data_IF_618777582101
#
_entry.id   IF_618777582101
#
_cell.length_a   1.000
_cell.length_b   1.000
_cell.length_c   1.000
_cell.angle_alpha   90.00
_cell.angle_beta   90.00
_cell.angle_gamma   90.00
#
_symmetry.space_group_name_H-M   'P 1'
#
loop_
_entity.id
_entity.type
_entity.pdbx_description
1 polymer ?
#
# COMPACT_ATOMS: atom_id res chain seq x y z
N UNK A 1 29.64 -20.83 -6.11
CA UNK A 1 29.03 -19.69 -5.46
C UNK A 1 28.36 -19.07 -5.86
N UNK A 2 26.51 -18.84 -5.74
CA UNK A 2 25.58 -19.58 -4.49
C UNK A 2 24.42 -19.54 -4.62
N UNK A 3 23.39 -21.04 -4.79
CA UNK A 3 22.36 -20.54 -5.55
C UNK A 3 21.46 -20.03 -3.79
N UNK A 4 21.02 -19.24 -4.55
CA UNK A 4 19.97 -18.49 -3.11
C UNK A 4 18.71 -19.94 -3.09
N UNK A 5 18.79 -20.63 -2.22
CA UNK A 5 18.06 -21.36 -1.70
C UNK A 5 16.62 -21.20 -2.14
N UNK A 6 15.86 -21.23 -2.79
CA UNK A 6 14.41 -21.17 -2.77
C UNK A 6 13.76 -22.28 -1.78
N UNK A 7 13.39 -21.70 -0.60
CA UNK A 7 12.81 -22.54 -0.08
C UNK A 7 11.44 -23.08 -0.75
N UNK A 8 10.50 -23.86 -1.04
CA UNK A 8 9.38 -24.27 -1.69
C UNK A 8 7.79 -24.06 -0.94
N UNK A 9 8.52 -23.71 0.45
CA UNK A 9 7.52 -23.50 1.94
C UNK A 9 7.13 -22.20 1.90
N UNK A 10 6.11 -22.04 2.47
CA UNK A 10 5.43 -20.68 3.02
C UNK A 10 5.74 -20.77 4.55
N UNK A 11 6.06 -19.91 5.51
CA UNK A 11 6.20 -19.81 6.65
C UNK A 11 4.70 -18.98 7.03
N UNK A 12 3.38 -20.10 8.00
CA UNK A 12 2.54 -19.64 8.89
C UNK A 12 3.12 -18.97 10.15
N UNK A 13 2.78 -18.14 10.44
CA UNK A 13 3.65 -17.23 11.25
C UNK A 13 2.28 -16.65 12.60
N UNK A 14 2.45 -16.43 13.56
CA UNK A 14 1.78 -16.35 14.64
C UNK A 14 2.37 -14.75 15.38
N UNK A 15 1.87 -13.85 15.77
CA UNK A 15 2.23 -13.10 16.21
C UNK A 15 1.59 -12.75 17.91
N UNK A 16 2.49 -13.27 19.35
CA UNK A 16 1.78 -13.20 20.48
C UNK A 16 1.98 -12.14 21.62
N UNK A 17 1.11 -11.36 21.97
CA UNK A 17 1.13 -10.50 23.12
C UNK A 17 1.69 -10.93 24.37
N UNK A 18 2.09 -10.25 24.95
CA UNK A 18 2.58 -10.72 26.52
C UNK A 18 1.51 -11.59 27.16
N UNK A 19 0.34 -11.64 27.10
CA UNK A 19 -0.63 -11.87 27.96
C UNK A 19 -1.07 -13.67 26.97
N UNK A 20 -0.08 -13.57 26.38
CA UNK A 20 -0.57 -14.95 25.63
C UNK A 20 -1.76 -14.63 24.31
N UNK A 21 -2.67 -13.86 24.09
CA UNK A 21 -3.12 -13.56 22.98
C UNK A 21 -2.64 -13.44 21.67
N UNK A 22 -3.17 -13.90 20.66
CA UNK A 22 -3.09 -13.68 19.39
C UNK A 22 -3.30 -12.47 18.83
N UNK A 23 -2.17 -11.74 18.80
CA UNK A 23 -2.05 -10.61 17.90
C UNK A 23 -2.32 -10.30 16.53
N UNK A 24 -1.84 -11.34 15.47
CA UNK A 24 -1.88 -11.40 14.27
C UNK A 24 -1.27 -12.82 13.57
N UNK A 25 -1.57 -12.86 12.67
CA UNK A 25 -1.84 -14.31 12.12
C UNK A 25 -1.21 -14.07 10.27
N UNK A 26 -0.45 -14.32 9.90
CA UNK A 26 -0.47 -14.42 8.31
C UNK A 26 0.86 -15.32 7.66
N UNK A 27 0.55 -15.52 6.31
CA UNK A 27 1.36 -16.01 5.39
C UNK A 27 2.91 -15.35 4.68
N UNK A 28 3.89 -15.96 4.31
CA UNK A 28 4.70 -15.38 3.49
C UNK A 28 5.77 -16.41 2.99
N UNK A 29 6.22 -16.01 2.01
CA UNK A 29 7.60 -16.93 1.55
C UNK A 29 8.89 -16.48 2.06
N UNK A 30 8.76 -14.98 2.26
CA UNK A 30 10.30 -14.25 3.24
C UNK A 30 9.41 -13.75 4.33
N UNK A 31 9.62 -14.43 5.61
CA UNK A 31 9.08 -14.16 7.04
C UNK A 31 9.99 -13.01 7.02
N UNK A 32 11.50 -12.67 7.19
CA UNK A 32 12.49 -11.70 7.57
C UNK A 32 12.42 -10.57 6.50
N UNK A 33 11.49 -10.11 5.81
CA UNK A 33 11.25 -8.99 5.15
C UNK A 33 10.03 -8.64 5.46
N UNK A 34 9.08 -9.39 5.20
CA UNK A 34 7.57 -9.28 6.19
C UNK A 34 7.52 -8.57 7.60
N UNK A 35 8.03 -9.59 8.10
CA UNK A 35 7.99 -8.74 9.29
C UNK A 35 9.01 -7.84 9.96
N UNK A 36 10.12 -8.00 8.72
CA UNK A 36 10.41 -5.92 9.20
C UNK A 36 9.77 -4.85 8.53
N UNK A 37 9.11 -5.18 7.70
CA UNK A 37 8.05 -4.33 7.10
C UNK A 37 7.10 -4.16 8.39
N UNK A 38 6.32 -5.29 9.04
CA UNK A 38 5.23 -5.12 9.99
C UNK A 38 6.27 -4.31 11.14
N UNK A 39 7.06 -4.53 11.60
CA UNK A 39 7.48 -3.41 12.58
C UNK A 39 7.93 -2.71 12.45
N UNK A 40 8.10 -2.04 11.16
CA UNK A 40 7.82 -0.61 10.25
C UNK A 40 6.45 0.25 10.04
N UNK A 41 5.62 -0.63 10.35
CA UNK A 41 3.71 -0.02 9.55
C UNK A 41 3.03 -0.39 10.54
N UNK A 42 3.27 -1.56 11.49
CA UNK A 42 1.87 -2.09 12.23
C UNK A 42 2.40 -1.26 13.90
N UNK A 43 1.31 -0.89 14.26
CA UNK A 43 1.14 0.18 15.55
C UNK A 43 1.67 -1.47 16.48
N UNK A 44 0.65 -2.10 16.64
CA UNK A 44 0.67 -3.45 17.65
C UNK A 44 2.00 -4.05 17.83
N UNK A 45 2.89 -3.55 16.58
CA UNK A 45 4.68 -4.39 16.25
C UNK A 45 4.98 -4.47 17.77
N UNK A 46 4.68 -3.47 18.69
CA UNK A 46 5.35 -2.99 19.97
C UNK A 46 4.94 -3.71 21.36
N UNK A 47 3.70 -4.64 20.75
CA UNK A 47 3.22 -5.65 21.64
C UNK A 47 3.53 -7.15 21.33
N UNK A 48 4.47 -7.15 20.41
CA UNK A 48 4.35 -8.56 20.07
C UNK A 48 5.62 -8.91 21.06
N UNK A 49 5.49 -9.94 21.71
CA UNK A 49 6.21 -10.78 22.57
C UNK A 49 6.85 -12.49 22.64
N UNK A 50 5.85 -12.49 21.89
CA UNK A 50 6.28 -14.21 21.34
C UNK A 50 5.83 -14.02 19.77
N UNK A 51 6.92 -14.85 18.92
CA UNK A 51 5.95 -15.37 17.70
C UNK A 51 6.49 -16.96 17.32
N UNK A 52 5.94 -17.26 16.99
CA UNK A 52 5.50 -18.75 16.08
C UNK A 52 5.43 -18.64 15.29
N UNK A 53 6.40 -19.94 14.38
CA UNK A 53 6.34 -20.31 12.98
C UNK A 53 6.27 -21.27 12.33
N UNK A 54 5.02 -21.78 11.68
CA UNK A 54 5.34 -23.14 11.30
C UNK A 54 5.42 -23.00 9.52
N UNK A 55 5.74 -24.22 8.81
CA UNK A 55 6.18 -24.03 7.48
C UNK A 55 5.42 -24.52 7.10
N UNK A 56 4.37 -24.68 6.29
CA UNK A 56 3.54 -24.97 5.14
C UNK A 56 3.88 -24.54 4.18
N UNK A 57 3.47 -26.03 3.29
CA UNK A 57 4.56 -26.55 1.56
C UNK A 57 3.23 -25.00 0.48
N UNK A 58 3.67 -25.96 -0.33
CA UNK A 58 2.91 -25.19 -1.29
C UNK A 58 2.02 -23.75 -0.87
N UNK A 59 1.75 -22.27 -1.58
CA UNK A 59 1.00 -21.73 -1.63
C UNK A 59 -0.22 -22.01 -1.53
N UNK A 60 -0.93 -22.56 -2.10
CA UNK A 60 -2.20 -23.39 -1.61
C UNK A 60 -2.67 -23.92 -0.49
N UNK A 61 -2.14 -24.79 0.01
CA UNK A 61 -1.65 -25.51 1.37
C UNK A 61 -1.99 -24.03 2.16
N UNK A 62 -0.83 -23.51 2.26
CA UNK A 62 -0.28 -22.26 2.99
C UNK A 62 -1.40 -21.08 3.36
N UNK A 63 -2.19 -20.72 1.94
CA UNK A 63 -3.51 -19.68 2.03
C UNK A 63 -4.59 -21.15 2.67
N UNK A 64 -5.34 -21.90 2.61
CA UNK A 64 -6.01 -22.48 3.63
C UNK A 64 -5.46 -22.36 4.79
N UNK A 65 -4.43 -23.13 5.18
CA UNK A 65 -4.02 -22.95 6.43
C UNK A 65 -4.57 -21.73 7.26
N UNK A 66 -3.95 -20.30 6.31
CA UNK A 66 -3.82 -19.18 7.01
C UNK A 66 -5.67 -19.19 6.76
N UNK A 67 -6.39 -19.14 6.44
CA UNK A 67 -7.89 -19.00 6.42
C UNK A 67 -8.37 -20.14 7.81
N UNK A 68 -7.89 -21.39 7.37
CA UNK A 68 -8.39 -22.32 8.95
C UNK A 68 -7.88 -21.65 10.06
N UNK A 69 -6.96 -21.22 10.34
CA UNK A 69 -6.26 -20.24 11.17
C UNK A 69 -6.97 -19.16 12.31
N UNK A 70 -7.31 -18.16 10.53
CA UNK A 70 -8.10 -16.96 10.86
C UNK A 70 -9.70 -17.54 11.83
N UNK A 71 -10.09 -18.26 11.46
CA UNK A 71 -11.36 -18.74 11.44
C UNK A 71 -11.56 -19.36 12.89
N UNK A 72 -10.02 -19.96 13.66
CA UNK A 72 -9.81 -20.96 14.72
C UNK A 72 -9.92 -20.04 15.28
N UNK A 73 -8.69 -19.19 15.76
CA UNK A 73 -7.98 -18.51 16.02
C UNK A 73 -8.00 -17.09 16.52
N UNK A 74 -8.87 -16.57 15.80
CA UNK A 74 -9.23 -15.07 15.72
C UNK A 74 -8.01 -14.33 16.07
N UNK A 75 -7.39 -13.62 15.40
CA UNK A 75 -6.38 -13.09 16.19
C UNK A 75 -7.25 -11.09 16.29
N UNK A 76 -6.42 -10.65 17.17
CA UNK A 76 -6.58 -9.26 17.60
C UNK A 76 -6.75 -8.19 16.77
N UNK A 77 -5.53 -8.30 15.51
CA UNK A 77 -5.26 -7.50 14.25
C UNK A 77 -5.00 -7.93 12.94
N UNK A 78 -6.41 -8.48 12.44
CA UNK A 78 -6.04 -9.24 11.35
C UNK A 78 -6.15 -8.36 10.12
N UNK A 79 -5.46 -9.12 8.82
CA UNK A 79 -5.37 -8.43 7.72
C UNK A 79 -6.46 -8.55 7.21
N UNK A 80 -7.50 -8.39 7.36
CA UNK A 80 -9.21 -8.27 6.59
C UNK A 80 -9.42 -6.92 7.29
N UNK A 81 -8.62 -6.28 8.18
CA UNK A 81 -8.62 -4.82 8.26
C UNK A 81 -8.76 -3.69 7.20
N UNK A 82 -7.55 -4.24 6.28
CA UNK A 82 -6.73 -3.31 5.46
C UNK A 82 -7.13 -3.69 3.98
N UNK A 83 -8.21 -3.96 3.82
CA UNK A 83 -9.10 -3.43 2.12
C UNK A 83 -8.82 -4.23 1.29
N UNK A 84 -8.75 -5.53 1.38
CA UNK A 84 -9.53 -6.25 -0.15
C UNK A 84 -10.81 -7.28 -0.25
N UNK A 85 -10.94 -8.04 1.03
CA UNK A 85 -12.64 -8.33 0.95
C UNK A 85 -13.71 -7.61 1.95
N UNK A 86 -14.22 -6.54 1.42
CA UNK A 86 -15.48 -6.12 1.58
C UNK A 86 -16.93 -5.97 1.92
N UNK A 87 -17.19 -7.27 1.14
CA UNK A 87 -18.13 -7.26 0.20
C UNK A 87 -19.13 -8.97 0.87
N UNK A 88 -18.83 -9.34 1.99
CA UNK A 88 -19.19 -10.83 1.89
C UNK A 88 -19.41 -11.29 3.69
N UNK A 89 -18.78 -10.37 4.07
CA UNK A 89 -19.16 -10.79 5.75
C UNK A 89 -20.30 -10.34 6.29
N UNK A 90 -21.35 -10.87 6.83
CA UNK A 90 -22.16 -10.79 7.68
C UNK A 90 -22.11 -9.43 8.91
N UNK A 91 -22.70 -8.33 8.76
CA UNK A 91 -22.53 -7.36 9.67
C UNK A 91 -22.79 -7.34 11.34
N UNK A 92 -22.59 -8.62 11.87
CA UNK A 92 -22.56 -8.98 12.90
C UNK A 92 -21.27 -8.86 13.79
N UNK A 93 -19.95 -8.93 13.14
CA UNK A 93 -19.05 -8.95 13.85
C UNK A 93 -17.98 -7.89 13.88
N UNK A 94 -19.27 -6.56 14.18
CA UNK A 94 -17.96 -5.49 14.17
C UNK A 94 -17.82 -5.78 16.05
N UNK A 95 -16.48 -5.79 16.16
CA UNK A 95 -16.12 -5.70 17.53
C UNK A 95 -16.08 -4.12 17.67
N UNK A 96 -16.64 -3.58 18.78
CA UNK A 96 -16.58 -2.44 19.02
C UNK A 96 -15.99 -1.51 18.68
N UNK A 97 -16.10 -0.44 17.80
CA UNK A 97 -14.84 0.13 17.41
C UNK A 97 -14.42 1.13 18.56
N UNK A 98 -13.37 0.82 19.12
CA UNK A 98 -13.05 1.97 20.19
C UNK A 98 -13.06 3.23 19.97
N UNK A 99 -14.13 3.96 20.65
CA UNK A 99 -14.54 5.30 20.22
C UNK A 99 -13.30 6.22 20.46
N UNK A 100 -12.33 5.82 21.14
CA UNK A 100 -11.50 6.80 20.71
C UNK A 100 -10.44 6.50 19.71
N UNK A 101 -9.82 5.35 18.98
CA UNK A 101 -9.21 5.24 17.80
C UNK A 101 -10.53 5.39 16.47
N UNK A 102 -11.35 5.56 16.58
CA UNK A 102 -12.55 6.45 15.43
C UNK A 102 -12.36 7.72 15.39
N UNK A 103 -12.45 8.45 16.80
CA UNK A 103 -11.98 10.00 16.60
C UNK A 103 -10.57 10.21 16.27
N UNK A 104 -9.22 9.65 16.56
CA UNK A 104 -8.24 10.05 15.92
C UNK A 104 -8.46 9.71 14.19
N UNK A 105 -9.16 8.73 13.66
CA UNK A 105 -9.25 8.16 12.08
C UNK A 105 -9.95 9.63 11.52
N UNK A 106 -10.69 10.20 12.15
CA UNK A 106 -11.76 11.30 12.05
C UNK A 106 -11.01 12.39 12.24
N UNK A 107 -10.27 12.73 12.59
CA UNK A 107 -9.56 13.72 12.52
C UNK A 107 -8.30 13.93 11.88
N UNK A 108 -8.08 12.59 11.42
CA UNK A 108 -7.08 12.29 10.61
C UNK A 108 -7.57 12.54 9.10
N UNK A 109 -8.70 11.76 8.70
CA UNK A 109 -9.42 12.35 7.58
C UNK A 109 -9.58 14.45 7.18
N UNK A 110 -10.00 14.68 8.63
CA UNK A 110 -10.34 16.14 8.60
C UNK A 110 -9.03 16.95 8.19
N UNK A 111 -8.17 16.63 8.86
CA UNK A 111 -7.00 17.34 8.35
C UNK A 111 -5.70 17.03 7.29
N UNK A 112 -5.70 15.58 6.94
CA UNK A 112 -5.55 15.27 5.62
C UNK A 112 -6.58 15.68 4.59
N UNK A 113 -7.56 15.62 4.64
CA UNK A 113 -8.89 16.25 3.65
C UNK A 113 -8.36 17.85 3.50
N UNK A 114 -8.43 18.34 4.60
CA UNK A 114 -7.87 19.87 4.38
C UNK A 114 -7.29 20.54 3.64
N UNK A 115 -5.74 19.84 3.78
CA UNK A 115 -4.34 19.92 3.70
C UNK A 115 -3.94 19.55 1.81
N UNK A 116 -5.09 18.50 1.48
CA UNK A 116 -5.33 18.39 0.20
C UNK A 116 -5.43 19.61 -0.33
N UNK A 117 -6.88 20.07 -0.32
CA UNK A 117 -7.72 20.92 -0.62
C UNK A 117 -6.89 22.22 -1.20
N UNK A 118 -6.34 21.98 0.17
CA UNK A 118 -5.61 23.62 0.67
C UNK A 118 -4.62 23.55 -0.84
N UNK A 119 -4.11 22.56 -1.26
CA UNK A 119 -2.61 22.72 -1.82
C UNK A 119 -1.27 22.81 -1.46
N UNK A 120 -1.77 22.19 -0.01
CA UNK A 120 -0.38 21.64 1.03
C UNK A 120 0.56 20.39 0.30
N UNK A 121 -0.51 19.59 -0.28
CA UNK A 121 -0.05 18.64 -0.94
C UNK A 121 -0.72 19.26 -2.42
N UNK A 122 0.41 19.58 -3.87
CA UNK A 122 -0.47 19.77 -4.81
C UNK A 122 -0.67 18.15 -5.69
N UNK A 123 -1.44 18.97 -6.73
CA UNK A 123 -2.39 17.54 -7.33
C UNK A 123 -1.35 17.18 -8.15
N UNK A 124 -1.45 15.93 -8.65
CA UNK A 124 -0.89 14.98 -9.13
C UNK A 124 0.44 15.18 -8.47
N UNK A 125 0.64 15.11 -7.00
CA UNK A 125 2.16 14.71 -6.61
C UNK A 125 2.05 13.59 -5.80
N UNK A 126 3.04 12.32 -5.32
CA UNK A 126 3.41 11.93 -4.35
C UNK A 126 3.47 12.29 -2.84
N UNK A 127 2.21 11.99 -2.49
CA UNK A 127 2.53 12.18 -1.34
C UNK A 127 3.76 11.85 -0.17
N UNK A 128 4.53 11.73 0.51
CA UNK A 128 5.16 11.77 1.96
C UNK A 128 4.63 10.16 2.11
N UNK A 129 5.61 9.47 2.54
CA UNK A 129 5.66 8.55 3.27
C UNK A 129 4.45 8.56 4.71
N UNK A 130 3.69 7.42 4.58
CA UNK A 130 2.72 7.29 5.74
C UNK A 130 3.62 7.33 7.19
N UNK A 131 4.46 6.69 7.76
CA UNK A 131 5.59 7.33 8.76
C UNK A 131 6.10 9.24 8.80
N UNK A 132 5.94 9.49 7.48
CA UNK A 132 6.58 11.01 7.39
C UNK A 132 5.57 11.71 7.83
N UNK A 133 3.75 11.20 7.08
CA UNK A 133 2.76 12.13 7.66
C UNK A 133 2.37 11.66 8.76
N UNK A 134 2.44 10.40 9.34
CA UNK A 134 2.30 10.63 10.76
C UNK A 134 2.99 11.16 11.76
N UNK A 135 4.49 11.60 11.50
CA UNK A 135 5.43 12.38 12.27
C UNK A 135 4.62 13.94 11.96
N UNK A 136 4.67 14.19 11.18
CA UNK A 136 4.23 15.50 10.43
C UNK A 136 2.86 15.89 11.26
N UNK A 137 1.84 15.18 11.67
CA UNK A 137 0.76 15.48 12.29
C UNK A 137 0.64 14.93 13.54
N UNK A 138 1.57 14.00 13.76
CA UNK A 138 1.55 14.02 15.23
C UNK A 138 0.18 12.71 15.05
N UNK A 139 0.43 11.99 15.06
CA UNK A 139 -1.13 10.89 14.72
C UNK A 139 0.00 9.56 14.78
N UNK A 140 -1.13 8.72 15.22
CA UNK A 140 -0.76 6.75 14.96
C UNK A 140 -0.51 6.69 13.04
N UNK A 141 0.41 5.97 12.80
CA UNK A 141 0.76 5.21 11.75
C UNK A 141 -1.06 5.06 10.58
N UNK A 142 -1.83 4.07 11.80
CA UNK A 142 -2.94 2.98 11.58
C UNK A 142 -3.80 4.58 11.70
N UNK A 143 -4.18 5.30 11.82
CA UNK A 143 -5.22 6.54 12.05
C UNK A 143 -4.54 7.31 10.36
N UNK A 144 -4.02 7.52 9.84
CA UNK A 144 -3.54 7.90 8.77
C UNK A 144 -3.61 6.98 7.45
N UNK A 145 -3.37 5.98 7.30
CA UNK A 145 -2.99 5.04 6.62
C UNK A 145 -5.01 4.64 6.74
N UNK A 146 -5.56 4.74 7.36
CA UNK A 146 -7.24 4.11 7.20
C UNK A 146 -8.08 5.89 6.95
N UNK A 147 -7.32 6.85 6.85
CA UNK A 147 -7.92 7.88 6.79
C UNK A 147 -7.72 8.29 5.37
N UNK A 148 -6.39 8.12 4.74
CA UNK A 148 -5.78 8.25 3.53
C UNK A 148 -7.12 7.22 2.73
N UNK A 149 -6.99 5.99 3.30
CA UNK A 149 -7.83 5.33 2.59
C UNK A 149 -9.56 5.36 2.28
N UNK A 150 -9.95 6.13 3.30
CA UNK A 150 -11.71 6.98 3.49
C UNK A 150 -11.50 8.20 2.14
N UNK A 151 -10.35 8.61 2.02
CA UNK A 151 -10.54 9.85 0.91
C UNK A 151 -10.40 9.14 -0.25
N UNK A 152 -9.39 7.91 -0.23
CA UNK A 152 -9.53 7.39 -2.00
C UNK A 152 -10.96 6.98 -2.14
N UNK A 153 -11.78 6.09 -1.50
CA UNK A 153 -12.83 5.56 -1.66
C UNK A 153 -14.21 6.01 -1.57
N UNK A 154 -13.97 7.02 -0.71
CA UNK A 154 -15.01 8.01 -0.56
C UNK A 154 -15.04 9.43 -1.06
N UNK A 155 -13.70 9.99 -1.35
CA UNK A 155 -14.16 11.85 -1.68
C UNK A 155 -13.11 11.84 -2.62
N UNK A 156 -12.62 10.46 -3.32
CA UNK A 156 -11.83 10.38 -4.25
C UNK A 156 -10.23 11.41 -4.38
N UNK A 157 -10.04 11.40 -3.41
CA UNK A 157 -9.00 12.34 -3.14
C UNK A 157 -7.63 12.39 -3.25
N UNK A 158 -7.55 10.99 -2.87
CA UNK A 158 -6.07 10.15 -3.41
C UNK A 158 -6.16 8.90 -4.26
N UNK A 159 -5.17 8.46 -4.57
CA UNK A 159 -5.35 7.08 -5.54
C UNK A 159 -4.08 6.35 -4.86
N UNK A 160 -4.17 5.19 -4.63
CA UNK A 160 -2.63 4.29 -4.36
C UNK A 160 -2.22 3.79 -5.82
N UNK A 161 -0.90 3.81 -5.51
CA UNK A 161 0.14 3.78 -6.43
C UNK A 161 1.26 2.59 -5.61
N UNK A 162 1.55 1.42 -5.90
CA UNK A 162 2.63 0.55 -5.40
C UNK A 162 3.18 0.50 -4.21
N UNK A 163 2.12 1.27 -3.52
CA UNK A 163 2.31 1.24 -2.33
C UNK A 163 2.65 3.08 -1.74
N UNK A 164 2.19 3.61 -2.65
CA UNK A 164 2.31 5.05 -2.30
C UNK A 164 1.15 5.53 -2.03
N UNK A 165 0.60 6.61 -2.05
CA UNK A 165 -0.34 7.64 -2.24
C UNK A 165 -0.05 8.71 -3.22
N UNK A 166 -0.86 9.02 -3.88
CA UNK A 166 -1.04 10.14 -4.83
C UNK A 166 -1.75 10.98 -5.08
N UNK A 167 -1.92 12.57 -4.85
CA UNK A 167 -2.93 13.08 -4.77
C UNK A 167 -3.49 13.45 -6.34
N UNK A 168 -4.76 13.39 -6.37
CA UNK A 168 -5.25 13.18 -7.76
C UNK A 168 -6.72 14.11 -7.15
N UNK A 169 -7.09 15.13 -8.84
CA UNK A 169 -7.88 15.58 -8.91
C UNK A 169 -9.23 15.08 -9.53
N UNK A 170 -10.46 14.82 -8.07
CA UNK A 170 -11.75 14.19 -8.56
C UNK A 170 -12.12 14.51 -9.74
N UNK A 171 -11.93 15.64 -10.88
CA UNK A 171 -12.72 15.61 -11.82
C UNK A 171 -12.04 15.23 -13.20
N UNK A 172 -10.72 14.58 -13.14
CA UNK A 172 -9.77 14.08 -13.82
C UNK A 172 -9.90 12.29 -13.70
N UNK A 173 -10.13 12.20 -12.68
CA UNK A 173 -9.53 10.91 -11.48
C UNK A 173 -10.77 10.22 -11.35
N UNK A 174 -11.38 9.26 -12.32
CA UNK A 174 -12.50 8.66 -11.66
C UNK A 174 -11.87 7.38 -11.35
N UNK A 175 -12.15 6.91 -10.58
CA UNK A 175 -11.42 5.73 -9.41
C UNK A 175 -11.66 4.66 -10.04
N UNK A 176 -12.37 4.11 -10.99
CA UNK A 176 -12.29 2.76 -11.45
C UNK A 176 -11.84 2.31 -12.95
N UNK A 177 -11.04 3.34 -12.98
CA UNK A 177 -9.82 3.05 -14.60
C UNK A 177 -8.32 2.84 -14.31
N UNK A 178 -8.12 3.94 -13.49
CA UNK A 178 -6.66 5.01 -13.18
C UNK A 178 -5.71 4.44 -11.91
N UNK A 179 -5.44 2.68 -12.38
CA UNK A 179 -4.70 2.35 -11.32
C UNK A 179 -3.12 2.05 -11.76
N UNK A 180 -1.95 1.53 -11.76
CA UNK A 180 -0.51 1.06 -12.10
C UNK A 180 -0.08 2.03 -13.05
N UNK A 181 0.21 1.60 -13.94
CA UNK A 181 0.83 2.48 -15.18
C UNK A 181 -0.44 3.10 -16.00
N UNK A 182 -1.71 3.30 -15.52
CA UNK A 182 -2.41 4.38 -15.98
C UNK A 182 -1.92 5.84 -15.20
N UNK A 183 -2.34 5.47 -14.47
CA UNK A 183 -2.18 6.41 -12.80
C UNK A 183 -0.69 7.00 -13.44
N UNK A 184 0.30 6.14 -13.49
CA UNK A 184 1.42 6.66 -13.95
C UNK A 184 1.68 7.71 -15.37
N UNK A 185 1.01 6.76 -16.23
CA UNK A 185 0.63 8.09 -17.41
C UNK A 185 0.12 9.82 -16.97
N UNK A 186 -0.56 9.83 -15.95
CA UNK A 186 -0.98 10.73 -15.97
C UNK A 186 -0.33 11.63 -15.39
N UNK A 187 0.27 11.13 -14.06
CA UNK A 187 1.68 11.77 -13.12
C UNK A 187 2.71 11.87 -14.47
N UNK A 188 3.26 11.12 -15.56
CA UNK A 188 4.32 11.50 -16.24
C UNK A 188 3.46 12.40 -17.07
N UNK A 189 2.28 12.82 -17.69
CA UNK A 189 1.63 13.69 -17.98
C UNK A 189 1.82 15.48 -17.36
N UNK A 190 1.23 15.52 -16.31
CA UNK A 190 1.87 16.11 -15.29
C UNK A 190 2.95 17.06 -14.99
N UNK A 191 4.12 16.02 -14.96
CA UNK A 191 5.43 16.14 -14.29
C UNK A 191 6.36 16.62 -15.68
N UNK A 192 6.18 15.72 -17.19
CA UNK A 192 6.98 16.19 -18.11
C UNK A 192 6.43 17.00 -19.43
N UNK A 193 4.70 17.03 -19.31
CA UNK A 193 4.23 17.43 -20.59
C UNK A 193 4.49 17.05 -21.84
N UNK A 194 5.28 17.34 -22.68
CA UNK A 194 5.70 16.75 -23.87
C UNK A 194 7.02 16.96 -24.08
N UNK A 195 8.03 17.05 -22.86
CA UNK A 195 9.77 16.82 -22.76
C UNK A 195 9.85 15.27 -22.40
N UNK A 196 10.98 15.09 -23.17
CA UNK A 196 11.42 13.37 -23.43
C UNK A 196 11.88 13.43 -21.90
N UNK A 197 12.16 12.37 -21.63
CA UNK A 197 12.29 11.71 -19.54
C UNK A 197 12.60 10.66 -20.56
N UNK A 198 13.96 10.02 -19.63
CA UNK A 198 14.33 8.82 -19.24
C UNK A 198 14.00 8.02 -18.11
N UNK A 199 13.59 6.94 -17.85
CA UNK A 199 13.28 5.86 -16.92
C UNK A 199 13.90 6.40 -15.05
N UNK A 200 15.30 7.18 -14.92
CA UNK A 200 15.74 7.19 -13.87
C UNK A 200 15.05 8.55 -14.08
N UNK A 201 14.94 9.46 -14.87
CA UNK A 201 14.76 10.94 -14.52
C UNK A 201 12.89 10.47 -13.90
N UNK A 202 11.77 9.77 -14.75
CA UNK A 202 10.35 9.71 -14.07
C UNK A 202 10.63 9.50 -12.94
N UNK A 203 11.49 8.00 -12.30
CA UNK A 203 11.26 7.17 -11.04
C UNK A 203 11.96 8.32 -9.83
N UNK A 204 12.99 9.19 -10.33
CA UNK A 204 13.62 9.81 -9.53
C UNK A 204 12.57 11.13 -9.09
N UNK A 205 12.19 12.11 -9.66
CA UNK A 205 10.85 12.95 -9.90
C UNK A 205 9.62 12.37 -9.54
N UNK A 206 8.93 11.26 -9.67
CA UNK A 206 7.89 10.63 -9.17
C UNK A 206 8.07 9.76 -7.94
N UNK A 207 9.61 9.78 -7.24
CA UNK A 207 9.47 9.14 -6.28
C UNK A 207 9.58 7.64 -6.26
N UNK A 208 8.92 6.89 -7.70
CA UNK A 208 8.74 5.19 -7.71
C UNK A 208 9.72 4.67 -8.04
N UNK A 209 10.60 3.48 -7.14
CA UNK A 209 11.23 2.74 -7.72
C UNK A 209 11.57 2.42 -8.85
N UNK A 210 13.11 2.54 -9.36
CA UNK A 210 13.52 2.33 -10.73
C UNK A 210 12.69 1.28 -11.38
N UNK A 211 13.05 0.35 -10.70
CA UNK A 211 12.36 -0.89 -11.79
C UNK A 211 10.78 -0.88 -11.91
N UNK A 212 10.35 -0.43 -10.86
CA UNK A 212 8.14 -0.13 -10.86
C UNK A 212 8.00 0.77 -12.25
N UNK A 213 8.99 1.72 -11.95
CA UNK A 213 9.29 2.66 -13.10
C UNK A 213 9.01 2.21 -14.60
N UNK A 214 10.28 1.62 -14.69
CA UNK A 214 10.61 0.47 -15.96
C UNK A 214 9.43 -0.50 -16.49
N UNK A 215 9.07 -1.02 -15.40
CA UNK A 215 7.81 -1.74 -15.77
C UNK A 215 6.28 -0.77 -16.63
N UNK A 216 5.73 0.25 -15.58
CA UNK A 216 5.04 1.12 -16.20
C UNK A 216 5.21 1.41 -17.33
N UNK A 217 6.83 1.99 -17.98
CA UNK A 217 7.02 2.64 -18.97
C UNK A 217 7.13 1.74 -20.32
N UNK A 218 7.31 0.34 -19.63
CA UNK A 218 7.03 -0.80 -20.76
C UNK A 218 5.59 -1.23 -20.97
N UNK A 219 5.06 -1.08 -19.94
CA UNK A 219 3.41 -1.42 -20.27
C UNK A 219 2.52 -0.35 -21.26
N UNK A 220 3.24 1.30 -20.69
CA UNK A 220 2.77 2.27 -21.65
C UNK A 220 3.00 2.20 -23.13
N UNK A 221 4.42 1.79 -22.92
CA UNK A 221 5.23 1.63 -24.90
C UNK A 221 4.15 0.69 -25.32
N UNK A 222 4.01 -0.57 -25.09
CA UNK A 222 3.16 -1.95 -25.45
C UNK A 222 1.33 -0.88 -26.14
N UNK A 223 1.07 -0.31 -24.92
CA UNK A 223 -0.38 0.12 -25.24
C UNK A 223 0.02 1.79 -25.54
N UNK A 224 1.17 2.28 -26.56
CA UNK A 224 1.39 2.97 -27.61
C UNK A 224 1.43 4.26 -27.00
N UNK A 225 1.12 4.73 -25.28
CA UNK A 225 1.09 5.83 -24.88
C UNK A 225 2.11 6.35 -24.55
N UNK A 226 3.35 5.67 -24.15
CA UNK A 226 4.77 6.03 -24.62
C UNK A 226 5.40 5.69 -25.40
N UNK A 227 6.42 6.42 -26.37
CA UNK A 227 7.14 6.27 -27.44
C UNK A 227 8.78 6.06 -27.21
N UNK A 228 9.79 5.34 -27.16
CA UNK A 228 11.24 5.04 -27.01
C UNK A 228 11.87 5.34 -28.76
N UNK A 229 12.67 7.00 -28.08
CA UNK A 229 13.53 7.44 -28.71
C UNK A 229 14.80 5.90 -29.35
N UNK A 230 14.99 5.76 -30.67
CA UNK A 230 15.69 4.97 -31.25
C UNK A 230 16.67 4.66 -30.92
N UNK A 231 17.40 6.03 -30.80
CA UNK A 231 18.93 5.91 -30.43
C UNK A 231 19.48 6.36 -29.24
N UNK A 232 18.38 6.85 -28.11
CA UNK A 232 18.49 6.90 -26.85
C UNK A 232 17.93 6.45 -26.02
N UNK A 233 18.26 6.13 -24.41
CA UNK A 233 17.16 5.84 -23.29
C UNK A 233 16.12 7.19 -23.00
N UNK A 234 15.95 7.53 -23.96
CA UNK A 234 14.39 8.96 -24.12
C UNK A 234 13.37 8.02 -24.50
N UNK A 235 12.41 8.63 -23.83
CA UNK A 235 11.16 7.85 -23.32
C UNK A 235 9.99 9.43 -23.92
N UNK A 236 9.10 9.64 -24.76
CA UNK A 236 8.35 10.70 -25.04
C UNK A 236 6.99 10.11 -24.65
N UNK A 237 5.83 11.14 -24.31
CA UNK A 237 4.34 10.98 -24.30
C UNK A 237 3.90 11.24 -25.55
N UNK A 238 2.89 9.90 -26.35
CA UNK A 238 1.82 10.12 -27.02
C UNK A 238 1.24 11.25 -27.03
N UNK A 239 0.61 12.27 -28.15
CA UNK A 239 -0.20 12.83 -28.11
C UNK A 239 -1.74 12.80 -27.49
#
# INVERSE_FOLDING_TARGET
>A
MSPREQHPENALYRFYGATGELLYLGVTHDPKQRWAQHRRTQHWWLDVARTEVEWVGDRATAEAAELAALEAEKPRYDRHLSGIYRNEVPSTVRRHADPEAERKIQNAVRVLAHDIRAGVFPQWTVMPSMGSLSDRYSMPVMAVDTALSRLDFQENLVARLDGRTVVVDPREFSGEGLRGHRLTLVLLRHHFEVRPFTAALAAASLRIPLNTMAQHIRLLTRDGAVRKKAAAQEFFLAP
#
